data_IF_986631923564
#
_entry.id   IF_986631923564
#
_cell.length_a   1.000
_cell.length_b   1.000
_cell.length_c   1.000
_cell.angle_alpha   90.00
_cell.angle_beta   90.00
_cell.angle_gamma   90.00
#
_symmetry.space_group_name_H-M   'P 1'
#
loop_
_entity.id
_entity.type
_entity.pdbx_description
1 polymer ?
#
# COMPACT_ATOMS: atom_id res chain seq x y z
N UNK A 1 -8.24 -6.39 -4.08
CA UNK A 1 -6.53 -6.42 -4.31
C UNK A 1 -6.49 -7.58 -2.67
N UNK A 2 -5.90 -8.62 -3.18
CA UNK A 2 -5.94 -9.93 -1.99
C UNK A 2 -4.34 -9.76 -1.51
N UNK A 3 -3.89 -10.05 -0.31
CA UNK A 3 -2.80 -9.81 -0.13
C UNK A 3 -1.76 -9.99 -0.45
N UNK A 4 -1.80 -11.34 -1.11
CA UNK A 4 -0.48 -11.76 -1.80
C UNK A 4 -0.56 -10.57 -3.23
N UNK A 5 -1.48 -10.13 -3.58
CA UNK A 5 -1.45 -8.80 -4.62
C UNK A 5 -0.34 -7.74 -3.85
N UNK A 6 -0.99 -6.98 -2.64
CA UNK A 6 -0.20 -6.30 -2.13
C UNK A 6 1.41 -6.64 -2.34
N UNK A 7 1.91 -7.74 -1.66
CA UNK A 7 3.06 -8.16 -1.83
C UNK A 7 3.59 -8.13 -2.56
N UNK A 8 2.95 -8.45 -3.77
CA UNK A 8 3.82 -8.16 -5.35
C UNK A 8 4.28 -7.07 -5.79
N UNK A 9 3.25 -6.49 -5.23
CA UNK A 9 3.32 -5.18 -5.51
C UNK A 9 4.32 -4.09 -5.49
N UNK A 10 4.32 -4.76 -3.93
CA UNK A 10 5.15 -4.21 -3.05
C UNK A 10 6.65 -4.52 -3.49
N UNK A 11 6.99 -5.62 -3.43
CA UNK A 11 8.01 -6.67 -4.32
C UNK A 11 8.49 -5.90 -5.84
N UNK A 12 7.40 -5.69 -6.51
CA UNK A 12 8.03 -5.01 -7.89
C UNK A 12 8.55 -3.95 -7.85
N UNK A 13 7.92 -3.14 -6.98
CA UNK A 13 8.45 -1.80 -6.78
C UNK A 13 9.90 -1.84 -6.14
N UNK A 14 10.43 -2.83 -5.76
CA UNK A 14 11.85 -3.28 -4.52
C UNK A 14 11.47 -2.55 -3.80
N UNK A 15 10.35 -2.28 -2.95
CA UNK A 15 10.26 -1.86 -1.88
C UNK A 15 10.09 -2.92 -0.60
N UNK A 16 10.92 -2.03 0.41
CA UNK A 16 10.28 -2.74 2.09
C UNK A 16 9.37 -2.26 2.60
N UNK A 17 8.83 -3.24 3.67
CA UNK A 17 7.44 -3.22 4.06
C UNK A 17 7.81 -1.66 4.91
N UNK A 18 8.48 -1.17 5.43
CA UNK A 18 8.86 0.35 6.31
C UNK A 18 8.80 1.31 5.25
N UNK A 19 9.78 0.85 3.39
CA UNK A 19 9.45 1.94 2.58
C UNK A 19 8.09 1.95 1.99
N UNK A 20 7.45 1.24 1.64
CA UNK A 20 5.87 1.05 1.49
C UNK A 20 5.15 1.81 2.56
N UNK A 21 5.05 1.46 3.56
CA UNK A 21 4.61 2.17 4.47
C UNK A 21 4.79 3.85 4.26
N UNK A 22 5.93 4.34 4.40
CA UNK A 22 6.57 5.35 4.16
C UNK A 22 6.00 6.14 2.33
N UNK A 23 5.87 5.47 2.09
CA UNK A 23 5.39 6.25 0.45
C UNK A 23 3.50 5.88 0.40
N UNK A 24 2.95 5.34 1.01
CA UNK A 24 1.11 4.69 1.13
C UNK A 24 0.88 6.01 2.03
N UNK A 25 1.71 6.57 3.06
CA UNK A 25 1.92 7.49 4.25
C UNK A 25 1.13 6.96 5.29
N UNK A 26 1.29 5.48 5.80
CA UNK A 26 0.92 4.07 6.52
C UNK A 26 2.20 4.08 7.39
N UNK A 27 1.71 3.23 8.37
CA UNK A 27 2.48 2.87 9.74
C UNK A 27 2.84 1.34 9.14
N UNK A 28 4.26 0.69 9.11
CA UNK A 28 4.45 -0.14 8.90
C UNK A 28 3.62 -1.27 9.50
N UNK A 29 3.41 -1.51 10.82
CA UNK A 29 2.33 -2.71 10.88
C UNK A 29 1.00 -2.47 9.97
N UNK A 30 0.65 -1.35 9.52
CA UNK A 30 -0.50 -1.59 8.46
C UNK A 30 -0.21 -2.59 7.72
N UNK A 31 0.94 -2.29 6.70
CA UNK A 31 1.67 -2.82 5.95
C UNK A 31 1.23 -4.32 5.69
N UNK A 32 2.68 -4.72 7.37
CA UNK A 32 2.21 -6.08 7.47
C UNK A 32 0.85 -7.11 7.98
N UNK A 33 -0.47 -5.89 8.21
CA UNK A 33 -1.58 -6.21 8.35
C UNK A 33 -2.60 -6.71 6.71
N UNK A 34 -2.10 -6.01 5.99
CA UNK A 34 -2.74 -6.24 4.54
C UNK A 34 -1.84 -7.25 3.90
N UNK A 35 -0.40 -7.56 4.19
CA UNK A 35 0.23 -8.78 3.30
C UNK A 35 -0.50 -10.27 3.74
N UNK A 36 -0.65 -10.09 5.74
CA UNK A 36 -1.32 -11.25 6.15
C UNK A 36 -2.44 -11.63 5.81
N UNK A 37 -3.42 -10.22 5.56
CA UNK A 37 -4.62 -10.34 5.71
C UNK A 37 -5.63 -10.48 6.60
N UNK A 38 -4.69 -10.13 7.80
CA UNK A 38 -5.66 -10.48 9.17
C UNK A 38 -4.81 -9.75 10.36
N UNK A 39 -5.69 -9.14 11.12
CA UNK A 39 -5.10 -8.60 12.38
C UNK A 39 -5.89 -9.19 13.87
N UNK A 40 -5.01 -9.47 14.46
CA UNK A 40 -5.67 -9.94 15.95
C UNK A 40 -6.28 -11.42 15.50
N UNK A 41 -6.39 -12.35 14.18
CA UNK A 41 -7.93 -13.05 14.10
C UNK A 41 -8.98 -12.45 13.24
N UNK A 42 -8.75 -11.09 12.82
CA UNK A 42 -9.87 -10.47 12.38
C UNK A 42 -8.89 -10.32 10.91
N UNK A 43 -10.49 -10.86 9.61
CA UNK A 43 -9.90 -10.13 8.70
C UNK A 43 -9.62 -8.68 7.86
N UNK A 44 -8.82 -8.39 7.69
CA UNK A 44 -8.47 -6.88 7.00
C UNK A 44 -8.34 -6.96 5.69
N UNK A 45 -9.14 -5.87 4.95
CA UNK A 45 -9.61 -5.38 3.78
C UNK A 45 -8.58 -4.41 3.22
N UNK A 46 -7.56 -4.39 2.30
CA UNK A 46 -7.25 -3.50 1.56
C UNK A 46 -8.23 -2.13 1.06
N UNK A 47 -8.57 -1.11 1.58
CA UNK A 47 -9.10 0.09 1.08
C UNK A 47 -8.88 0.34 0.13
N UNK A 48 -10.07 0.86 -0.78
CA UNK A 48 -10.06 1.41 -2.22
C UNK A 48 -8.87 2.39 -2.26
N UNK A 49 -8.97 3.43 -1.20
CA UNK A 49 -7.62 4.48 -1.61
C UNK A 49 -6.47 4.05 -1.43
N UNK A 50 -5.92 2.67 -1.01
CA UNK A 50 -5.02 2.50 -0.52
C UNK A 50 -4.83 1.35 -2.24
N UNK A 51 -5.71 0.73 -2.54
CA UNK A 51 -5.45 0.46 -3.97
C UNK A 51 -4.84 1.24 -5.20
N UNK A 52 -5.86 2.97 -4.92
CA UNK A 52 -5.54 3.58 -5.41
C UNK A 52 -4.09 4.32 -5.61
N UNK A 53 -3.65 4.41 -4.57
CA UNK A 53 -2.49 4.94 -3.63
C UNK A 53 -0.99 4.13 -4.11
N UNK A 54 -1.86 3.05 -3.96
CA UNK A 54 -0.32 1.94 -4.64
C UNK A 54 -0.35 1.78 -6.88
N UNK A 55 -1.65 2.15 -7.26
CA UNK A 55 -1.70 2.32 -8.77
C UNK A 55 -1.06 3.52 -8.96
N UNK A 56 -0.88 4.79 -8.35
CA UNK A 56 -0.65 5.39 -8.24
C UNK A 56 1.30 5.57 -8.39
N UNK A 57 1.78 5.06 -7.46
CA UNK A 57 2.46 4.95 -7.07
C UNK A 57 3.69 3.60 -8.39
N UNK A 58 3.24 2.73 -8.45
CA UNK A 58 3.22 2.21 -9.35
C UNK A 58 3.43 2.49 -10.64
N UNK A 59 2.49 4.45 -11.08
CA UNK A 59 3.25 4.82 -12.39
C UNK A 59 3.73 6.17 -11.79
N UNK A 60 4.39 6.08 -10.84
CA UNK A 60 5.17 6.91 -10.60
C UNK A 60 5.28 8.20 -10.06
N UNK A 61 3.56 8.25 -9.76
CA UNK A 61 2.81 9.54 -8.57
C UNK A 61 3.34 9.06 -7.44
N UNK A 62 3.71 10.07 -6.66
CA UNK A 62 4.41 9.64 -5.13
C UNK A 62 3.44 10.77 -4.55
N UNK A 63 3.13 11.86 -5.14
CA UNK A 63 2.27 12.52 -4.08
C UNK A 63 1.50 13.74 -5.01
N UNK A 64 0.25 14.17 -4.25
CA UNK A 64 -0.61 15.31 -5.20
C UNK A 64 -1.06 16.32 -4.18
N UNK A 65 -0.68 17.35 -4.81
CA UNK A 65 -0.66 18.50 -4.43
C UNK A 65 -2.49 19.47 -5.08
N UNK A 66 -3.39 18.62 -5.34
CA UNK A 66 -4.27 19.19 -5.57
C UNK A 66 -4.22 20.01 -7.66
N UNK A 67 -5.09 20.22 -7.65
CA UNK A 67 -5.02 20.79 -9.50
C UNK A 67 -4.43 22.13 -9.05
N UNK A 68 -3.47 22.24 -10.58
CA UNK A 68 -2.94 23.57 -10.80
C UNK A 68 -3.92 24.35 -11.78
N UNK A 69 -4.08 25.53 -11.70
CA UNK A 69 -4.43 26.32 -13.06
C UNK A 69 -3.79 26.99 -13.51
#
# INVERSE_FOLDING_TARGET
MRPADFKRWRKGLKLSQKEAAHALGLKRRVVQYYEKGERDGEPVEIPKSVRLACYALMTGVYDWHGPHD
#
